data_IF_064069102267
#
_entry.id   IF_064069102267
#
_cell.length_a   1.000
_cell.length_b   1.000
_cell.length_c   1.000
_cell.angle_alpha   90.00
_cell.angle_beta   90.00
_cell.angle_gamma   90.00
#
_symmetry.space_group_name_H-M   'P 1'
#
loop_
_entity.id
_entity.type
_entity.pdbx_description
1 polymer ?
#
# COMPACT_ATOMS: atom_id res chain seq x y z
N UNK A 1 -29.83 -36.94 -41.98
CA UNK A 1 -30.17 -36.27 -43.01
C UNK A 1 -31.29 -35.23 -42.53
N UNK A 2 -31.05 -33.87 -43.18
CA UNK A 2 -32.11 -33.28 -43.24
C UNK A 2 -33.28 -32.99 -42.25
N UNK A 3 -33.26 -31.22 -41.43
CA UNK A 3 -33.56 -30.19 -41.39
C UNK A 3 -34.95 -30.43 -41.24
N UNK A 4 -35.14 -28.95 -40.53
CA UNK A 4 -36.52 -28.09 -40.92
C UNK A 4 -37.07 -27.42 -39.81
N UNK A 5 -36.91 -25.65 -39.63
CA UNK A 5 -37.07 -24.79 -38.22
C UNK A 5 -39.06 -25.44 -38.98
N UNK A 6 -39.34 -24.91 -37.93
CA UNK A 6 -40.66 -23.76 -37.67
C UNK A 6 -41.17 -22.89 -36.34
N UNK A 7 -40.34 -21.77 -36.52
CA UNK A 7 -40.56 -20.68 -35.37
C UNK A 7 -42.21 -20.33 -35.02
N UNK A 8 -42.69 -20.05 -33.74
CA UNK A 8 -43.96 -19.69 -33.62
C UNK A 8 -43.68 -18.70 -32.56
N UNK A 9 -43.52 -17.52 -33.12
CA UNK A 9 -43.63 -16.48 -32.11
C UNK A 9 -44.82 -15.82 -31.68
N UNK A 10 -44.74 -15.59 -29.93
CA UNK A 10 -45.90 -14.78 -29.47
C UNK A 10 -45.52 -14.48 -28.02
N UNK A 11 -45.32 -13.31 -27.96
CA UNK A 11 -44.65 -12.11 -26.60
C UNK A 11 -46.05 -12.44 -25.61
N UNK A 12 -45.33 -11.81 -24.79
CA UNK A 12 -45.63 -11.48 -23.22
C UNK A 12 -45.93 -12.52 -22.56
N UNK A 13 -45.83 -12.32 -20.97
CA UNK A 13 -44.90 -11.46 -19.86
C UNK A 13 -45.00 -11.80 -18.62
N UNK A 14 -44.53 -12.02 -18.19
CA UNK A 14 -44.18 -12.13 -16.49
C UNK A 14 -43.80 -13.21 -16.01
N UNK A 15 -43.09 -13.78 -16.17
CA UNK A 15 -41.71 -14.97 -15.30
C UNK A 15 -40.33 -14.30 -15.32
N UNK A 16 -39.88 -14.28 -13.88
CA UNK A 16 -38.69 -13.57 -13.63
C UNK A 16 -37.95 -15.10 -13.61
N UNK A 17 -36.89 -15.23 -14.51
CA UNK A 17 -35.96 -16.50 -14.43
C UNK A 17 -34.72 -15.88 -13.26
N UNK A 18 -34.79 -17.21 -12.20
CA UNK A 18 -33.76 -16.86 -11.35
C UNK A 18 -32.24 -17.44 -11.69
N UNK A 19 -31.38 -16.15 -11.79
CA UNK A 19 -29.93 -16.57 -12.37
C UNK A 19 -29.38 -16.70 -10.88
N UNK A 20 -29.10 -18.02 -10.96
CA UNK A 20 -28.09 -18.45 -9.67
C UNK A 20 -26.81 -18.01 -10.29
N UNK A 21 -26.74 -16.51 -10.11
CA UNK A 21 -25.23 -15.87 -9.81
C UNK A 21 -24.85 -16.98 -8.97
N UNK A 22 -23.58 -17.36 -9.52
CA UNK A 22 -22.28 -18.06 -8.79
C UNK A 22 -21.72 -17.14 -7.69
N UNK A 23 -22.42 -17.09 -6.23
CA UNK A 23 -21.94 -16.59 -5.32
C UNK A 23 -20.30 -16.42 -4.82
N UNK A 24 -19.34 -15.14 -5.75
CA UNK A 24 -18.46 -14.53 -5.44
C UNK A 24 -18.57 -14.26 -3.87
N UNK A 25 -17.53 -14.46 -3.20
CA UNK A 25 -17.71 -14.01 -1.76
C UNK A 25 -17.60 -12.59 -2.01
N UNK A 26 -18.19 -11.81 -2.02
CA UNK A 26 -18.38 -10.11 -1.83
C UNK A 26 -17.23 -9.65 -0.99
N UNK A 27 -15.99 -9.55 -0.73
CA UNK A 27 -15.28 -9.21 -0.01
C UNK A 27 -15.68 -7.57 -0.21
N UNK A 28 -16.07 -6.98 1.10
CA UNK A 28 -16.51 -5.83 1.54
C UNK A 28 -15.12 -4.99 1.04
N UNK A 29 -15.06 -4.21 -0.22
CA UNK A 29 -14.09 -3.19 -0.49
C UNK A 29 -14.45 -2.28 0.51
N UNK A 30 -14.32 -2.16 1.95
CA UNK A 30 -14.33 -1.29 2.85
C UNK A 30 -13.12 0.18 1.95
N UNK A 31 -14.69 1.28 1.83
CA UNK A 31 -13.45 2.32 1.31
C UNK A 31 -13.37 2.85 2.35
N UNK A 32 -12.28 2.85 2.58
CA UNK A 32 -11.18 3.63 3.87
C UNK A 32 -11.39 4.78 3.85
N UNK A 33 -12.59 5.45 3.83
CA UNK A 33 -12.44 6.81 3.92
C UNK A 33 -12.25 7.62 5.34
N UNK A 34 -11.20 6.92 6.43
CA UNK A 34 -10.84 7.04 7.26
C UNK A 34 -10.19 8.89 7.25
N UNK A 35 -11.12 9.60 8.15
CA UNK A 35 -10.37 10.87 8.35
C UNK A 35 -8.92 10.56 9.25
N UNK A 36 -7.93 10.72 8.66
CA UNK A 36 -6.47 10.35 9.09
C UNK A 36 -5.87 11.99 9.80
N UNK A 37 -6.81 12.16 11.28
CA UNK A 37 -6.85 12.94 11.96
C UNK A 37 -5.82 12.75 12.90
N UNK A 38 -4.69 11.83 12.39
CA UNK A 38 -3.79 11.89 13.22
C UNK A 38 -2.15 11.70 13.00
N UNK A 39 -1.10 12.89 13.21
CA UNK A 39 -0.21 13.19 12.19
C UNK A 39 1.10 12.41 12.49
N UNK A 40 1.39 11.46 12.16
CA UNK A 40 2.16 10.96 11.14
C UNK A 40 2.90 11.62 10.49
N UNK A 41 4.04 12.45 10.41
CA UNK A 41 4.29 13.21 8.99
C UNK A 41 4.77 12.32 8.41
N UNK A 42 4.71 12.36 6.86
CA UNK A 42 5.69 12.39 6.12
C UNK A 42 6.82 11.94 6.06
N UNK A 43 7.73 10.95 5.54
CA UNK A 43 8.71 10.92 5.37
C UNK A 43 9.52 11.35 4.33
N UNK A 44 10.06 12.23 3.84
CA UNK A 44 10.84 12.49 2.56
C UNK A 44 12.06 11.85 2.26
N UNK A 45 12.42 11.32 3.32
CA UNK A 45 14.26 11.10 3.21
C UNK A 45 14.99 11.86 2.94
N UNK A 46 15.21 13.22 3.49
CA UNK A 46 15.93 13.98 3.69
C UNK A 46 16.80 14.08 4.99
N UNK A 47 18.01 14.34 4.57
CA UNK A 47 19.43 14.51 5.83
C UNK A 47 18.55 14.91 7.61
N UNK A 48 17.76 15.81 7.26
CA UNK A 48 17.04 16.41 8.50
C UNK A 48 16.30 15.35 9.51
N UNK A 49 15.64 14.55 8.58
CA UNK A 49 14.82 13.62 8.94
C UNK A 49 15.73 12.33 9.63
N UNK A 50 15.01 11.78 11.07
CA UNK A 50 15.75 10.21 11.47
C UNK A 50 14.51 9.05 10.99
N UNK A 51 15.67 7.83 9.94
CA UNK A 51 14.82 7.43 9.75
C UNK A 51 14.33 6.46 10.26
N UNK A 52 15.27 5.72 11.29
CA UNK A 52 14.88 5.23 12.56
C UNK A 52 13.76 5.32 13.51
N UNK A 53 13.78 6.86 13.99
CA UNK A 53 12.22 7.39 14.93
C UNK A 53 10.96 7.39 13.90
N UNK A 54 11.09 7.74 12.30
CA UNK A 54 10.21 7.50 11.66
C UNK A 54 9.71 6.09 11.60
N UNK A 55 10.46 5.12 11.47
CA UNK A 55 9.76 3.29 11.55
C UNK A 55 9.12 3.04 13.20
N UNK A 56 10.08 4.02 13.81
CA UNK A 56 9.33 3.47 15.42
C UNK A 56 7.67 4.08 15.65
N UNK A 57 7.58 5.17 15.37
CA UNK A 57 6.07 6.30 15.23
C UNK A 57 5.24 5.14 14.34
N UNK A 58 5.85 5.29 13.60
CA UNK A 58 4.52 4.85 12.56
C UNK A 58 4.54 3.09 12.61
N UNK A 59 5.62 2.12 13.15
CA UNK A 59 4.94 0.85 13.29
C UNK A 59 4.25 1.32 14.56
N UNK A 60 4.30 1.80 16.34
CA UNK A 60 3.69 2.13 17.43
C UNK A 60 2.27 2.55 16.59
N UNK A 61 2.11 3.17 15.74
CA UNK A 61 0.56 4.17 15.65
C UNK A 61 0.11 2.63 15.25
N UNK A 62 0.41 2.29 13.61
CA UNK A 62 -0.04 0.87 12.76
C UNK A 62 -0.88 -0.33 13.91
N UNK A 63 0.06 -0.24 15.13
CA UNK A 63 -0.29 -1.07 16.20
C UNK A 63 -1.58 -1.01 17.07
N UNK A 64 -1.42 0.58 17.50
CA UNK A 64 -2.20 1.33 18.96
C UNK A 64 -2.95 1.60 18.23
N UNK A 65 -3.15 2.95 17.45
CA UNK A 65 -4.24 3.08 16.89
C UNK A 65 -4.82 2.80 15.51
N UNK A 66 -4.60 1.91 15.05
CA UNK A 66 -5.08 0.92 14.04
C UNK A 66 -5.15 -0.38 13.99
N UNK A 67 -4.62 -1.07 14.90
CA UNK A 67 -4.50 -2.65 15.08
C UNK A 67 -3.91 -3.16 14.14
N UNK A 68 -3.25 -2.56 13.32
CA UNK A 68 -2.66 -3.18 11.86
C UNK A 68 -1.97 -4.16 12.22
N UNK A 69 -2.07 -5.25 11.59
CA UNK A 69 -0.57 -6.80 11.55
C UNK A 69 0.61 -6.15 10.41
N UNK A 70 1.31 -6.55 10.35
CA UNK A 70 2.51 -6.31 9.59
C UNK A 70 2.86 -6.28 8.33
N UNK A 71 1.56 -7.28 7.79
CA UNK A 71 1.31 -7.02 6.37
C UNK A 71 0.57 -6.01 5.83
N UNK A 72 -0.18 -5.84 6.85
CA UNK A 72 -1.33 -3.92 6.71
C UNK A 72 -0.05 -3.20 6.63
N UNK A 73 1.08 -3.49 8.09
CA UNK A 73 1.54 -1.95 7.70
C UNK A 73 2.77 -2.01 6.67
N UNK A 74 3.37 -3.22 5.96
CA UNK A 74 3.90 -3.30 5.29
C UNK A 74 3.49 -2.32 3.69
N UNK A 75 2.18 -2.83 3.33
CA UNK A 75 1.12 -2.63 2.41
C UNK A 75 0.89 -1.02 2.82
N UNK A 76 0.63 -0.73 3.49
CA UNK A 76 0.15 0.56 4.11
C UNK A 76 1.43 2.04 3.86
N UNK A 77 2.52 1.55 4.18
CA UNK A 77 3.85 2.33 3.83
C UNK A 77 3.89 3.49 2.86
N UNK A 78 3.85 3.08 2.11
CA UNK A 78 3.94 4.42 0.80
C UNK A 78 3.44 5.25 0.75
N UNK A 79 1.93 5.55 1.70
CA UNK A 79 1.06 6.32 1.91
C UNK A 79 1.98 7.81 3.12
N UNK A 80 2.74 7.50 3.67
CA UNK A 80 3.47 8.04 4.56
C UNK A 80 4.98 8.05 3.92
N UNK A 81 5.57 7.51 2.93
CA UNK A 81 6.43 7.81 2.30
C UNK A 81 6.10 9.35 1.31
N UNK A 82 7.16 10.46 0.90
CA UNK A 82 7.81 11.41 -0.06
C UNK A 82 8.90 11.75 -0.46
N UNK A 83 8.97 12.83 -1.38
CA UNK A 83 10.36 13.14 -1.92
C UNK A 83 11.30 11.91 -2.58
N UNK A 84 12.33 12.01 -1.84
CA UNK A 84 13.51 10.56 -2.27
C UNK A 84 12.82 9.34 -1.60
N UNK A 85 12.15 9.34 -0.41
CA UNK A 85 12.03 8.01 0.21
C UNK A 85 10.42 7.62 -0.82
N UNK A 86 9.80 8.03 -1.38
CA UNK A 86 8.66 7.79 -2.44
C UNK A 86 9.35 7.22 -3.21
N UNK A 87 10.35 7.82 -4.16
CA UNK A 87 11.53 7.65 -5.03
C UNK A 87 12.04 6.34 -5.27
N UNK A 88 12.51 5.98 -4.60
CA UNK A 88 13.40 4.88 -3.82
C UNK A 88 12.14 3.83 -3.82
N UNK A 89 10.97 4.28 -2.94
CA UNK A 89 9.94 2.92 -3.43
C UNK A 89 9.23 2.72 -4.16
N UNK A 90 9.36 3.72 -5.07
CA UNK A 90 8.79 3.07 -7.01
C UNK A 90 9.72 2.59 -7.26
N UNK A 91 11.32 2.63 -6.87
CA UNK A 91 12.17 1.99 -8.12
C UNK A 91 12.15 0.62 -7.65
N UNK A 92 11.97 0.35 -6.02
CA UNK A 92 12.11 -1.24 -5.90
C UNK A 92 10.67 -2.16 -6.06
N UNK A 93 9.45 -1.18 -6.83
CA UNK A 93 8.34 -1.68 -7.12
C UNK A 93 8.99 -2.45 -8.58
N UNK A 94 9.69 -1.20 -9.17
CA UNK A 94 9.77 -1.14 -11.10
C UNK A 94 10.75 -2.51 -11.22
N UNK A 95 11.76 -2.73 -9.87
CA UNK A 95 12.95 -3.92 -9.94
C UNK A 95 12.35 -5.12 -9.48
N UNK A 96 11.26 -5.35 -8.47
CA UNK A 96 10.33 -6.41 -8.41
C UNK A 96 11.47 -6.76 -7.03
N UNK A 97 11.81 -6.22 -6.03
CA UNK A 97 12.77 -6.36 -5.31
C UNK A 97 12.19 -5.58 -3.60
N UNK A 98 10.99 -5.41 -3.77
CA UNK A 98 10.03 -5.24 -2.58
C UNK A 98 10.50 -6.25 -1.75
N UNK A 99 11.01 -5.95 -0.36
CA UNK A 99 10.78 -6.67 0.91
C UNK A 99 9.16 -7.11 0.87
N UNK A 100 9.06 -8.84 1.64
CA UNK A 100 8.02 -9.20 1.69
C UNK A 100 7.47 -9.46 2.97
N UNK A 101 8.39 -8.96 4.06
CA UNK A 101 8.17 -8.69 5.48
C UNK A 101 8.29 -6.87 5.79
N UNK A 102 7.25 -6.94 6.96
CA UNK A 102 7.75 -5.47 7.43
C UNK A 102 9.38 -5.24 7.88
N UNK A 103 9.91 -6.44 8.21
CA UNK A 103 11.29 -6.17 9.04
C UNK A 103 12.51 -6.39 8.05
N UNK A 104 12.41 -7.21 6.94
CA UNK A 104 13.07 -6.87 5.80
C UNK A 104 12.81 -5.39 5.29
N UNK A 105 11.55 -5.28 5.16
CA UNK A 105 11.36 -3.53 4.61
C UNK A 105 12.28 -2.77 5.68
N UNK A 106 11.99 -2.51 7.09
CA UNK A 106 12.50 -1.98 8.01
C UNK A 106 14.62 -2.16 7.82
N UNK A 107 14.69 -3.03 7.52
CA UNK A 107 16.49 -3.45 7.20
C UNK A 107 16.73 -2.24 5.85
N UNK A 108 16.23 -2.67 5.00
CA UNK A 108 15.93 -2.14 3.73
C UNK A 108 16.50 -0.52 3.74
N UNK A 109 15.29 -0.14 4.54
CA UNK A 109 15.11 1.49 4.58
C UNK A 109 15.84 2.15 5.28
N UNK A 110 16.41 1.45 6.30
CA UNK A 110 17.76 1.59 7.45
C UNK A 110 18.62 1.66 6.87
N UNK A 111 18.90 0.56 6.38
CA UNK A 111 20.59 0.87 5.30
C UNK A 111 21.02 2.09 4.33
N UNK A 112 19.23 2.14 3.33
CA UNK A 112 18.96 2.77 2.50
C UNK A 112 19.31 4.74 3.11
N UNK A 113 18.45 5.17 4.20
CA UNK A 113 18.27 6.25 5.17
C UNK A 113 19.01 6.82 5.98
N UNK A 114 19.64 5.68 6.82
CA UNK A 114 20.55 5.73 7.94
C UNK A 114 22.22 6.11 7.63
N UNK A 115 22.52 5.19 5.92
CA UNK A 115 23.63 5.82 5.44
C UNK A 115 24.65 6.84 6.37
N UNK A 116 26.09 6.09 7.29
CA UNK A 116 26.56 7.26 7.62
C UNK A 116 27.00 8.54 6.87
N UNK A 117 27.42 8.14 5.50
CA UNK A 117 27.63 8.99 4.34
C UNK A 117 26.68 10.51 4.34
N UNK A 118 25.63 10.09 4.89
CA UNK A 118 24.27 10.93 4.88
C UNK A 118 24.89 12.07 6.12
N UNK A 119 25.33 11.31 6.86
CA UNK A 119 25.29 12.05 8.42
C UNK A 119 26.78 12.93 8.08
N UNK A 120 27.41 12.48 7.65
CA UNK A 120 28.51 13.06 7.28
C UNK A 120 29.03 14.28 6.19
N UNK A 121 27.62 14.34 5.25
CA UNK A 121 27.61 15.05 4.60
C UNK A 121 26.87 16.20 5.13
N UNK A 122 26.54 16.08 6.18
CA UNK A 122 25.91 16.87 6.93
C UNK A 122 26.92 17.99 8.43
N UNK A 123 28.26 17.27 8.38
CA UNK A 123 29.03 17.54 8.98
C UNK A 123 29.94 18.01 7.99
N UNK A 124 29.75 18.25 7.09
CA UNK A 124 31.28 19.12 6.09
C UNK A 124 30.21 20.54 5.85
N UNK A 125 28.87 20.28 5.74
CA UNK A 125 28.38 21.61 5.44
C UNK A 125 28.51 22.46 6.44
N UNK A 126 28.34 22.12 8.48
CA UNK A 126 28.23 22.96 9.05
C UNK A 126 29.59 23.93 9.20
N UNK A 127 30.52 23.14 8.90
CA UNK A 127 32.28 23.62 9.53
C UNK A 127 32.77 24.78 7.87
N UNK A 128 31.65 25.03 7.13
CA UNK A 128 31.95 26.28 6.05
C UNK A 128 30.96 27.47 7.18
#
# INVERSE_FOLDING_TARGET
MKSTVASILTRNSHQSVAIIERRSPKTPRVNLTMSISDNIKKFAGTTKEAPGRFILEYQQKAKSAYGWDNETTLNSISHWLAGAAAEWYQRLIQSNELPKSWDAFVKFFLARFSSPERKEALKIQRNQ
#
